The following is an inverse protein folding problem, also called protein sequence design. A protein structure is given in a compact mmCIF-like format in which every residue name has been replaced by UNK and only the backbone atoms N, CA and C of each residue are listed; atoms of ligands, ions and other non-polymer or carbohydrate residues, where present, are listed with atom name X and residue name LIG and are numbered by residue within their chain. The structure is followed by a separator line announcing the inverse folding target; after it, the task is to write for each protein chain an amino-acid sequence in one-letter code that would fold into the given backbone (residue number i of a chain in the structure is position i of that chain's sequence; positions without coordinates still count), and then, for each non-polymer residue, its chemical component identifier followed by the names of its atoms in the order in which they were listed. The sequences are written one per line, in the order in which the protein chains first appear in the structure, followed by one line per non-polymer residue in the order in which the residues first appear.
data_IF_051034497285
#
_entry.id   IF_051034497285
#
_cell.length_a   1.000
_cell.length_b   1.000
_cell.length_c   1.000
_cell.angle_alpha   90.00
_cell.angle_beta   90.00
_cell.angle_gamma   90.00
#
_symmetry.space_group_name_H-M   'P 1'
#
loop_
_entity.id
_entity.type
_entity.pdbx_description
1 polymer ?
#
# COMPACT_ATOMS: atom_id res chain seq x y z
N UNK A 1 -2.29 35.13 13.72
CA UNK A 1 -2.98 35.00 11.79
C UNK A 1 -2.30 34.40 10.72
N UNK A 2 -2.12 34.30 10.58
CA UNK A 2 -1.40 33.46 9.17
C UNK A 2 -2.25 32.51 8.26
N UNK A 3 -2.64 33.81 7.65
CA UNK A 3 -4.09 33.50 6.20
C UNK A 3 -3.27 32.18 5.25
N UNK A 4 -4.20 30.96 5.13
CA UNK A 4 -3.54 30.13 4.09
C UNK A 4 -4.32 30.21 2.92
N UNK A 5 -3.72 30.17 1.74
CA UNK A 5 -4.47 30.61 0.04
C UNK A 5 -5.53 29.36 0.56
N UNK A 6 -7.07 29.52 0.95
CA UNK A 6 -7.79 28.86 0.72
C UNK A 6 -7.88 28.58 -1.48
N UNK A 7 -7.40 27.67 -1.60
CA UNK A 7 -7.87 27.54 -3.42
C UNK A 7 -9.20 26.37 -3.12
N UNK A 8 -10.47 27.07 -3.26
CA UNK A 8 -12.16 26.01 -3.73
C UNK A 8 -11.79 26.22 -4.81
N UNK A 9 -11.51 24.88 -5.72
CA UNK A 9 -11.94 24.61 -7.01
C UNK A 9 -13.03 23.89 -7.30
N UNK A 10 -14.00 24.04 -8.10
CA UNK A 10 -15.65 23.54 -7.79
C UNK A 10 -15.61 22.32 -7.94
N UNK A 11 -14.56 21.45 -7.78
CA UNK A 11 -14.32 20.03 -7.95
C UNK A 11 -13.30 19.53 -6.67
N UNK A 12 -14.08 19.59 -5.47
CA UNK A 12 -13.26 19.47 -3.94
C UNK A 12 -12.64 18.13 -3.73
N UNK A 13 -11.57 18.30 -3.70
CA UNK A 13 -10.40 17.27 -3.15
C UNK A 13 -10.50 17.35 -1.49
N UNK A 14 -11.01 17.14 -0.17
CA UNK A 14 -10.93 17.09 0.34
C UNK A 14 -9.52 17.10 1.13
N UNK A 15 -8.36 17.70 1.53
CA UNK A 15 -7.33 16.98 2.43
C UNK A 15 -7.53 16.88 3.53
N UNK A 16 -7.95 15.88 4.15
CA UNK A 16 -8.35 15.39 5.79
C UNK A 16 -6.69 15.56 6.64
N UNK A 17 -6.52 16.45 7.47
CA UNK A 17 -5.61 16.49 8.63
C UNK A 17 -6.04 15.09 9.20
N UNK A 18 -5.11 14.41 9.65
CA UNK A 18 -5.34 13.09 10.57
C UNK A 18 -4.99 13.83 11.79
N UNK A 19 -6.29 14.05 12.49
CA UNK A 19 -6.54 14.05 14.03
C UNK A 19 -7.70 13.09 14.15
N UNK A 20 -6.77 11.88 15.48
CA UNK A 20 -7.43 10.55 16.16
C UNK A 20 -9.09 11.11 15.92
N UNK A 21 -9.84 10.14 15.50
CA UNK A 21 -10.93 9.70 15.95
C UNK A 21 -11.05 8.03 15.95
N UNK A 22 -11.02 7.48 16.97
CA UNK A 22 -11.84 6.17 17.28
C UNK A 22 -13.16 6.57 16.49
N UNK A 23 -13.69 4.88 16.60
CA UNK A 23 -14.86 4.65 16.25
C UNK A 23 -16.07 4.82 15.46
N UNK A 24 -16.32 4.18 14.35
CA UNK A 24 -17.49 3.39 14.28
C UNK A 24 -17.93 2.75 12.65
N UNK A 25 -18.29 1.65 13.00
CA UNK A 25 -19.10 1.23 11.42
C UNK A 25 -18.23 0.85 9.88
N UNK A 26 -18.28 0.10 10.20
CA UNK A 26 -17.77 -1.04 8.85
C UNK A 26 -19.13 -1.07 7.74
N UNK A 27 -19.66 0.13 7.94
CA UNK A 27 -21.01 0.16 6.47
C UNK A 27 -20.59 0.59 5.06
N UNK A 28 -18.69 1.30 4.91
CA UNK A 28 -18.59 1.80 3.68
C UNK A 28 -17.25 1.23 3.63
N UNK A 29 -16.36 -0.11 3.38
CA UNK A 29 -15.28 -0.29 2.79
C UNK A 29 -15.01 0.36 1.90
N UNK A 30 -14.48 1.85 2.26
CA UNK A 30 -13.59 2.61 1.24
C UNK A 30 -12.82 1.90 0.42
N UNK A 31 -12.84 1.89 -1.10
CA UNK A 31 -11.98 1.74 -1.93
C UNK A 31 -10.82 2.91 -1.56
N UNK A 32 -9.75 2.57 -0.78
CA UNK A 32 -8.47 2.98 -0.35
C UNK A 32 -7.25 2.27 -0.85
N UNK A 33 -6.25 2.83 -1.07
CA UNK A 33 -4.95 2.65 -1.58
C UNK A 33 -4.11 3.76 -0.49
N UNK A 34 -3.37 3.02 -0.02
CA UNK A 34 -1.92 3.57 1.07
C UNK A 34 -0.68 3.11 0.54
N UNK A 35 -0.13 4.48 0.06
CA UNK A 35 1.55 4.10 -0.60
C UNK A 35 2.73 4.29 0.54
N UNK A 36 3.50 3.94 1.15
CA UNK A 36 4.50 4.49 2.00
C UNK A 36 5.83 4.50 1.27
N UNK A 37 6.23 5.31 0.98
CA UNK A 37 7.67 6.06 0.87
C UNK A 37 8.70 6.27 1.25
N UNK A 38 9.68 5.62 1.64
CA UNK A 38 11.19 6.29 2.63
C UNK A 38 12.20 6.84 1.29
N UNK A 39 12.50 8.30 2.35
CA UNK A 39 13.33 8.60 1.45
C UNK A 39 14.64 8.93 2.60
N UNK A 40 15.93 9.22 2.41
CA UNK A 40 16.53 10.77 3.23
C UNK A 40 16.43 11.91 2.74
N UNK A 41 16.26 12.76 3.95
CA UNK A 41 16.70 13.74 4.33
C UNK A 41 18.01 14.39 5.28
N UNK A 42 18.59 15.11 4.43
CA UNK A 42 20.00 15.24 5.37
C UNK A 42 20.65 13.88 5.98
N UNK A 43 20.23 12.82 5.42
CA UNK A 43 21.22 11.54 5.91
C UNK A 43 20.50 10.64 6.49
N UNK A 44 19.39 11.27 7.33
CA UNK A 44 17.71 10.81 8.06
C UNK A 44 17.23 10.32 7.94
N UNK A 45 16.63 9.00 7.66
CA UNK A 45 14.92 8.40 7.45
C UNK A 45 13.99 9.62 7.58
N UNK A 46 13.59 9.26 6.36
CA UNK A 46 11.92 9.60 6.46
C UNK A 46 11.08 9.11 5.95
N UNK A 47 9.46 8.72 6.14
CA UNK A 47 8.93 8.19 5.23
C UNK A 47 7.74 9.12 5.16
N UNK A 48 6.78 8.74 3.92
CA UNK A 48 5.94 10.03 3.21
C UNK A 48 5.21 8.61 3.15
N UNK A 49 3.89 9.08 3.90
CA UNK A 49 2.36 7.79 3.45
C UNK A 49 1.85 9.28 2.75
N UNK A 50 1.28 8.25 1.65
CA UNK A 50 0.30 8.92 0.57
C UNK A 50 -0.62 8.02 0.19
N UNK A 51 -1.98 8.53 0.48
CA UNK A 51 -3.61 7.98 0.56
C UNK A 51 -4.48 8.02 -0.22
N UNK A 52 -4.72 7.32 -1.23
CA UNK A 52 -6.03 8.21 -2.29
C UNK A 52 -7.11 7.24 -1.64
N UNK A 53 -8.52 7.97 -1.72
CA UNK A 53 -9.71 7.34 -1.45
C UNK A 53 -10.76 7.85 -2.27
N UNK A 54 -11.87 6.81 -2.58
CA UNK A 54 -12.65 6.91 -3.21
C UNK A 54 -13.98 6.34 -2.71
N UNK A 55 -14.83 7.42 -2.55
CA UNK A 55 -16.16 7.37 -2.01
C UNK A 55 -17.37 7.67 -2.82
N UNK A 56 -18.47 7.71 -1.89
CA UNK A 56 -19.58 8.59 -2.84
C UNK A 56 -19.70 9.97 -2.84
N UNK A 57 -18.76 10.45 -1.75
CA UNK A 57 -18.54 12.31 -2.37
C UNK A 57 -17.34 12.58 -3.39
N UNK A 58 -16.68 11.85 -3.84
CA UNK A 58 -15.32 11.73 -4.86
C UNK A 58 -14.09 11.13 -4.40
N UNK A 59 -13.09 11.36 -5.24
CA UNK A 59 -11.92 11.03 -4.71
C UNK A 59 -11.27 11.76 -3.60
N UNK A 60 -10.61 11.33 -2.76
CA UNK A 60 -9.62 11.98 -1.59
C UNK A 60 -8.17 12.34 -1.91
N UNK A 61 -7.34 12.94 -0.96
CA UNK A 61 -5.86 12.44 -0.98
C UNK A 61 -5.38 13.10 0.26
N UNK A 62 -4.49 12.13 0.92
CA UNK A 62 -4.16 12.62 2.21
C UNK A 62 -2.70 12.49 1.94
N UNK A 63 -1.64 13.58 2.84
CA UNK A 63 -0.62 13.34 2.45
C UNK A 63 0.01 13.13 4.33
N UNK A 64 0.83 11.88 4.81
CA UNK A 64 1.45 12.02 6.16
C UNK A 64 2.67 12.06 5.93
N UNK A 65 3.47 12.74 7.02
CA UNK A 65 4.69 13.10 6.94
C UNK A 65 5.59 12.29 8.29
N UNK A 66 6.06 11.37 8.08
CA UNK A 66 6.73 11.05 9.38
C UNK A 66 8.50 11.43 9.55
N UNK A 67 8.85 12.18 9.95
CA UNK A 67 10.36 13.30 10.07
C UNK A 67 10.69 13.04 11.46
N UNK A 68 11.39 12.23 11.70
CA UNK A 68 11.93 12.20 13.17
C UNK A 68 13.17 13.62 13.27
N UNK A 69 13.33 14.74 12.35
CA UNK A 69 14.12 15.46 12.45
C UNK A 69 13.13 17.11 12.05
N UNK A 70 11.91 17.23 12.59
CA UNK A 70 10.85 18.20 12.53
C UNK A 70 11.95 19.09 11.47
N UNK A 71 11.87 19.00 10.17
CA UNK A 71 12.38 19.94 9.24
C UNK A 71 10.91 20.28 8.11
N UNK A 72 10.90 21.43 7.99
CA UNK A 72 9.88 22.12 7.04
C UNK A 72 9.86 21.11 5.97
N UNK A 73 8.64 20.25 5.71
CA UNK A 73 8.59 19.60 4.51
C UNK A 73 7.22 20.48 4.02
N UNK A 74 7.32 20.82 2.92
CA UNK A 74 6.09 21.72 1.66
C UNK A 74 5.68 20.06 0.47
N UNK A 75 4.57 20.41 1.07
CA UNK A 75 3.34 19.15 -0.26
C UNK A 75 2.45 20.20 -0.93
N UNK A 76 2.97 20.06 -2.82
CA UNK A 76 2.54 20.35 -3.53
C UNK A 76 1.77 19.53 -3.98
N UNK A 77 0.68 20.11 -4.90
CA UNK A 77 -0.36 19.11 -5.90
C UNK A 77 -1.28 19.78 -6.87
N UNK A 78 -1.37 19.12 -8.20
CA UNK A 78 -2.26 19.36 -9.05
C UNK A 78 -2.94 17.80 -9.34
N UNK A 79 -4.46 18.26 -9.37
CA UNK A 79 -5.05 17.06 -9.68
C UNK A 79 -6.18 17.64 -10.43
N UNK A 80 -6.37 19.09 -10.95
CA UNK A 80 -7.43 19.37 -11.84
C UNK A 80 -7.46 18.85 -13.00
N UNK A 81 -6.81 18.04 -13.78
CA UNK A 81 -6.46 17.63 -14.73
C UNK A 81 -6.80 15.46 -14.55
N UNK A 82 -6.50 15.64 -13.42
CA UNK A 82 -6.31 14.05 -12.61
C UNK A 82 -7.63 13.16 -13.61
N UNK A 83 -7.08 12.20 -14.46
CA UNK A 83 -8.04 10.93 -14.46
C UNK A 83 -8.20 9.87 -13.56
N UNK A 84 -8.90 9.28 -13.53
CA UNK A 84 -8.97 8.13 -12.50
C UNK A 84 -9.56 6.90 -13.25
N UNK A 85 -9.38 5.56 -13.00
CA UNK A 85 -9.77 4.68 -13.02
C UNK A 85 -10.98 4.22 -12.29
N UNK A 86 -10.82 2.56 -12.09
CA UNK A 86 -11.71 1.61 -10.65
C UNK A 86 -11.63 2.39 -9.81
N UNK A 87 -10.35 2.27 -9.76
CA UNK A 87 -9.43 2.47 -8.00
C UNK A 87 -9.50 4.03 -7.99
N UNK A 88 -9.28 4.35 -6.25
CA UNK A 88 -9.24 5.65 -5.84
C UNK A 88 -7.81 6.27 -6.68
N UNK A 89 -6.28 5.73 -7.23
CA UNK A 89 -5.65 6.21 -7.77
C UNK A 89 -5.85 6.99 -8.87
N UNK A 90 -5.50 8.16 -9.06
CA UNK A 90 -5.56 8.75 -10.46
C UNK A 90 -3.78 8.08 -11.15
N UNK A 91 -4.07 8.03 -12.67
CA UNK A 91 -3.17 7.29 -13.50
C UNK A 91 -2.85 8.20 -14.40
N UNK A 92 -3.26 9.66 -14.43
CA UNK A 92 -2.58 10.66 -15.66
C UNK A 92 -3.07 11.97 -15.33
N UNK A 93 -2.27 12.85 -15.48
CA UNK A 93 -3.11 14.34 -15.30
C UNK A 93 -2.55 14.84 -13.84
N UNK A 94 -1.69 14.59 -13.77
CA UNK A 94 -1.75 14.73 -11.78
C UNK A 94 -0.06 15.44 -11.54
N UNK A 95 0.18 16.04 -10.51
CA UNK A 95 1.26 15.54 -9.62
C UNK A 95 0.94 15.42 -7.84
N UNK A 96 2.17 14.70 -7.56
CA UNK A 96 2.46 15.16 -5.79
C UNK A 96 3.80 15.55 -5.73
N UNK A 97 3.98 16.33 -5.15
CA UNK A 97 5.22 16.48 -4.88
C UNK A 97 5.66 17.17 -3.35
N UNK A 98 6.79 16.71 -2.79
CA UNK A 98 7.27 17.22 -1.62
C UNK A 98 8.51 17.29 -1.52
N UNK A 99 8.52 18.80 -0.86
CA UNK A 99 10.10 19.53 -1.20
C UNK A 99 10.60 19.45 0.21
N UNK A 100 11.91 19.36 0.23
CA UNK A 100 12.44 19.69 1.58
C UNK A 100 13.54 20.71 0.80
N UNK A 101 13.59 21.59 1.86
CA UNK A 101 15.21 22.78 1.72
C UNK A 101 15.43 22.91 -0.08
N UNK A 102 14.25 23.18 -0.66
CA UNK A 102 14.16 23.34 -2.35
C UNK A 102 14.34 22.10 -3.20
N UNK A 103 14.48 20.91 -2.33
CA UNK A 103 14.79 20.03 -3.51
C UNK A 103 13.74 19.06 -3.33
N UNK A 104 13.46 18.40 -4.41
CA UNK A 104 11.94 17.57 -4.67
C UNK A 104 12.55 16.47 -3.77
N UNK A 105 12.02 15.71 -2.94
CA UNK A 105 12.02 14.77 -2.43
C UNK A 105 10.89 13.56 -2.88
N UNK A 106 10.01 13.33 -3.18
CA UNK A 106 8.91 12.63 -3.80
C UNK A 106 8.51 13.37 -4.84
N UNK A 107 8.02 12.83 -6.12
CA UNK A 107 7.04 13.41 -7.13
C UNK A 107 6.22 12.25 -7.56
N UNK A 108 5.54 12.36 -8.01
CA UNK A 108 4.19 11.53 -8.31
C UNK A 108 3.60 11.95 -9.09
N UNK A 109 2.96 10.96 -10.19
CA UNK A 109 2.30 12.00 -11.17
C UNK A 109 3.48 11.78 -12.60
N UNK A 110 2.83 12.05 -13.31
CA UNK A 110 3.52 12.43 -15.25
C UNK A 110 3.16 13.91 -15.54
N UNK A 111 2.95 15.07 -14.54
CA UNK A 111 3.28 16.44 -14.63
C UNK A 111 4.11 16.89 -13.92
N UNK A 112 5.31 16.14 -14.43
CA UNK A 112 7.03 16.85 -13.62
C UNK A 112 7.15 18.51 -13.89
N UNK A 113 7.12 18.41 -15.14
CA UNK A 113 7.40 20.18 -15.52
C UNK A 113 6.81 20.87 -14.92
N UNK A 114 5.55 20.72 -14.54
CA UNK A 114 4.19 21.96 -13.97
C UNK A 114 4.85 21.73 -12.10
N UNK A 115 5.28 20.25 -11.94
CA UNK A 115 5.48 20.18 -10.38
C UNK A 115 6.84 20.97 -10.18
N UNK A 116 7.68 21.06 -10.96
CA UNK A 116 9.14 21.95 -11.03
C UNK A 116 8.74 23.42 -11.21
N UNK A 117 7.92 23.85 -12.20
CA UNK A 117 7.54 25.17 -12.22
C UNK A 117 6.90 25.88 -11.24
N UNK A 118 6.43 24.99 -10.56
CA UNK A 118 5.42 25.24 -8.88
C UNK A 118 5.94 25.39 -7.70
N UNK A 119 7.03 24.50 -7.66
CA UNK A 119 7.55 24.15 -6.60
C UNK A 119 9.20 25.26 -6.07
N UNK A 120 9.70 25.66 -7.32
CA UNK A 120 10.71 26.07 -7.78
C UNK A 120 12.03 25.00 -7.32
N UNK A 121 11.79 23.79 -7.00
CA UNK A 121 12.40 22.77 -6.90
C UNK A 121 13.03 22.49 -7.70
N UNK A 122 14.60 21.93 -8.02
CA UNK A 122 15.38 21.62 -8.91
C UNK A 122 15.02 19.93 -9.13
N UNK A 123 15.27 19.90 -10.45
CA UNK A 123 14.77 18.42 -10.68
C UNK A 123 15.64 17.31 -10.46
N UNK A 124 15.79 16.80 -9.12
CA UNK A 124 16.64 15.72 -8.55
C UNK A 124 16.48 14.75 -8.86
N UNK A 125 16.85 13.48 -9.27
CA UNK A 125 16.32 12.22 -9.31
C UNK A 125 15.89 11.83 -7.82
N UNK A 126 14.49 11.82 -7.62
CA UNK A 126 13.79 11.65 -6.18
C UNK A 126 14.62 10.31 -5.41
N UNK A 127 15.13 10.62 -4.46
CA UNK A 127 15.74 9.15 -3.83
C UNK A 127 14.58 8.91 -2.87
N UNK A 128 13.26 8.49 -3.16
CA UNK A 128 12.45 8.00 -2.27
C UNK A 128 11.49 6.54 -3.21
N UNK A 129 12.13 5.58 -2.12
CA UNK A 129 11.43 4.28 -2.74
C UNK A 129 10.18 3.85 -2.28
N UNK A 130 9.28 3.24 -3.18
CA UNK A 130 8.01 2.66 -2.53
C UNK A 130 8.77 1.18 -1.77
N UNK A 131 8.65 1.42 -0.37
CA UNK A 131 8.52 0.41 0.74
C UNK A 131 7.27 -0.51 1.12
N UNK A 132 5.93 0.17 1.16
CA UNK A 132 4.85 -0.34 1.52
C UNK A 132 3.58 0.09 0.45
N UNK A 133 3.11 -0.51 -0.02
CA UNK A 133 1.75 -0.47 -0.49
C UNK A 133 0.29 -1.26 0.23
N UNK A 134 -0.59 -0.63 0.55
CA UNK A 134 -2.00 -1.32 0.81
C UNK A 134 -2.80 -0.65 0.34
N UNK A 135 -3.98 -1.60 -0.26
CA UNK A 135 -5.04 -1.67 -0.86
C UNK A 135 -6.11 -2.28 -0.47
N UNK A 136 -7.20 -1.67 -0.48
CA UNK A 136 -8.21 -2.23 -0.34
C UNK A 136 -8.79 -3.16 -2.05
N UNK A 137 -9.56 -4.23 -2.07
CA UNK A 137 -9.81 -5.26 -3.20
C UNK A 137 -11.18 -5.79 -2.97
N UNK A 138 -11.61 -5.42 -4.20
CA UNK A 138 -13.08 -6.10 -3.79
C UNK A 138 -13.35 -6.90 -5.16
N UNK A 139 -14.70 -7.80 -4.54
CA UNK A 139 -14.93 -9.22 -5.70
C UNK A 139 -15.80 -10.38 -4.90
N UNK A 140 -16.19 -11.39 -5.10
CA UNK A 140 -16.92 -11.96 -5.03
C UNK A 140 -15.92 -13.89 -4.56
N UNK A 141 -15.25 -14.02 -5.75
CA UNK A 141 -14.86 -14.89 -5.60
C UNK A 141 -12.98 -14.75 -6.09
N UNK A 142 -12.90 -13.87 -7.02
CA UNK A 142 -12.00 -12.98 -7.61
C UNK A 142 -11.68 -11.88 -7.47
N UNK A 143 -10.49 -11.72 -6.85
CA UNK A 143 -9.66 -10.29 -6.12
C UNK A 143 -8.27 -10.24 -7.07
N UNK A 144 -8.09 -8.72 -8.16
CA UNK A 144 -7.34 -8.68 -8.72
C UNK A 144 -6.70 -7.16 -8.28
N UNK A 145 -5.31 -6.91 -8.46
CA UNK A 145 -4.73 -5.76 -8.28
C UNK A 145 -3.34 -6.08 -9.30
N UNK A 146 -3.02 -5.13 -9.41
CA UNK A 146 -1.54 -4.66 -9.92
C UNK A 146 -0.58 -4.47 -9.10
N UNK A 147 1.30 -5.27 -9.36
CA UNK A 147 1.76 -5.34 -8.33
C UNK A 147 3.33 -5.02 -9.07
N UNK A 148 3.59 -4.37 -8.58
CA UNK A 148 5.57 -4.22 -8.49
C UNK A 148 6.08 -4.87 -7.65
N UNK A 149 6.70 -5.74 -7.84
CA UNK A 149 7.88 -6.08 -6.20
C UNK A 149 8.83 -5.89 -6.16
N UNK A 150 9.46 -5.25 -7.16
CA UNK A 150 11.05 -4.15 -6.78
C UNK A 150 11.23 -2.98 -7.93
N UNK A 151 11.79 -2.17 -7.16
CA UNK A 151 12.24 -1.12 -7.50
C UNK A 151 12.31 -1.53 -9.42
N UNK A 152 11.86 -0.34 -10.19
CA UNK A 152 12.02 -0.70 -12.00
C UNK A 152 11.64 -1.78 -12.34
N UNK A 153 11.06 -2.58 -11.52
CA UNK A 153 10.48 -4.50 -11.82
C UNK A 153 9.34 -3.74 -12.67
N UNK A 154 8.60 -5.46 -13.40
CA UNK A 154 7.65 -5.19 -14.21
C UNK A 154 6.36 -5.03 -13.28
N UNK A 155 5.47 -4.83 -13.78
CA UNK A 155 4.08 -4.87 -13.29
C UNK A 155 3.26 -6.07 -13.56
N UNK A 156 3.15 -6.83 -12.59
CA UNK A 156 2.88 -8.28 -12.68
C UNK A 156 0.86 -7.78 -12.53
N UNK A 157 -0.08 -8.74 -13.32
CA UNK A 157 -1.39 -8.89 -12.36
C UNK A 157 -1.47 -9.68 -11.52
N UNK A 158 -1.81 -9.60 -10.68
CA UNK A 158 -2.12 -10.59 -9.07
C UNK A 158 -3.12 -10.52 -9.10
N UNK A 159 -3.65 -12.39 -9.03
CA UNK A 159 -5.20 -12.31 -8.89
C UNK A 159 -4.79 -13.44 -7.58
N UNK A 160 -6.02 -13.34 -6.58
CA UNK A 160 -5.90 -14.21 -5.38
C UNK A 160 -7.63 -14.65 -5.93
N UNK A 161 -7.79 -15.94 -5.90
CA UNK A 161 -8.78 -16.75 -5.73
C UNK A 161 -9.33 -17.68 -4.56
N UNK A 162 -10.70 -18.01 -4.16
CA UNK A 162 -10.76 -18.07 -3.21
C UNK A 162 -12.30 -18.34 -3.22
N UNK A 163 -12.76 -19.77 -3.41
CA UNK A 163 -14.13 -20.52 -3.95
C UNK A 163 -14.45 -21.01 -2.26
N UNK A 164 -14.69 -19.89 -1.29
CA UNK A 164 -15.21 -20.49 -0.04
C UNK A 164 -16.86 -20.81 -0.24
N UNK A 165 -17.62 -20.99 -1.15
CA UNK A 165 -19.12 -21.06 -0.91
C UNK A 165 -19.58 -22.31 -2.06
N UNK A 166 -20.27 -23.13 -0.94
CA UNK A 166 -20.86 -24.20 -1.45
C UNK A 166 -19.58 -25.47 -1.64
N UNK A 167 -18.39 -25.12 -1.08
CA UNK A 167 -17.07 -26.79 -1.27
C UNK A 167 -17.32 -27.28 -0.22
N UNK A 168 -17.59 -28.26 -0.24
CA UNK A 168 -16.93 -29.50 1.04
C UNK A 168 -15.62 -29.03 1.49
N UNK A 169 -14.66 -28.76 0.31
CA UNK A 169 -13.25 -28.31 0.77
C UNK A 169 -12.76 -26.88 0.09
N UNK A 170 -13.38 -25.90 0.24
CA UNK A 170 -12.42 -24.54 0.05
C UNK A 170 -11.07 -24.35 -0.22
N UNK A 171 -10.69 -23.86 -1.42
CA UNK A 171 -9.02 -23.32 -1.78
C UNK A 171 -9.24 -21.88 -1.86
N UNK A 172 -7.47 -21.54 -1.45
CA UNK A 172 -7.30 -20.26 -2.30
C UNK A 172 -5.97 -20.72 -3.14
N UNK A 173 -6.52 -19.84 -4.32
CA UNK A 173 -5.27 -19.88 -5.38
C UNK A 173 -4.29 -18.88 -5.81
N UNK A 174 -3.59 -18.26 -6.25
CA UNK A 174 -2.91 -17.12 -5.98
C UNK A 174 -2.09 -17.79 -7.88
N UNK A 175 -2.49 -16.14 -8.59
CA UNK A 175 -2.08 -16.35 -10.00
C UNK A 175 -1.37 -15.04 -10.48
N UNK A 176 0.13 -14.82 -10.74
CA UNK A 176 0.55 -13.80 -11.12
C UNK A 176 0.77 -13.97 -12.73
N UNK A 177 0.19 -13.09 -13.17
CA UNK A 177 0.14 -13.09 -15.00
C UNK A 177 -0.73 -14.53 -15.61
N UNK A 178 -1.28 -14.50 -14.65
CA UNK A 178 -2.42 -15.93 -15.29
C UNK A 178 -1.67 -17.56 -14.87
N UNK A 179 -0.61 -17.42 -14.68
CA UNK A 179 0.09 -18.39 -13.96
C UNK A 179 -0.41 -18.88 -12.50
N UNK A 180 -0.75 -20.05 -11.92
CA UNK A 180 -0.93 -19.93 -10.89
C UNK A 180 0.45 -20.80 -10.24
N UNK A 181 1.30 -19.73 -9.25
CA UNK A 181 2.10 -19.72 -8.34
C UNK A 181 1.98 -20.69 -7.03
N UNK A 182 0.71 -21.05 -6.43
CA UNK A 182 0.61 -21.14 -5.20
C UNK A 182 -1.17 -21.68 -4.95
N UNK A 183 -1.10 -22.55 -4.79
CA UNK A 183 -2.25 -23.35 -4.06
C UNK A 183 -2.29 -23.62 -2.67
N UNK A 184 -3.57 -23.33 -2.09
CA UNK A 184 -4.09 -23.87 -0.27
C UNK A 184 -5.03 -24.68 -0.65
N UNK A 185 -5.29 -26.38 -0.69
CA UNK A 185 -6.12 -27.20 -0.25
C UNK A 185 -6.40 -27.44 1.32
N UNK A 186 -7.35 -27.25 1.63
CA UNK A 186 -7.98 -27.92 3.10
C UNK A 186 -8.16 -26.33 3.69
N UNK A 187 -8.39 -25.46 3.08
CA UNK A 187 -8.40 -23.89 3.61
C UNK A 187 -9.01 -23.53 4.90
N UNK A 188 -10.13 -24.60 5.60
CA UNK A 188 -10.55 -24.40 6.64
C UNK A 188 -9.84 -24.80 7.99
N UNK A 189 -8.61 -25.23 7.60
CA UNK A 189 -7.88 -26.07 8.28
C UNK A 189 -6.39 -24.41 8.76
N UNK A 190 -6.01 -25.28 6.79
CA UNK A 190 -5.19 -23.21 7.07
C UNK A 190 -5.32 -22.10 6.47
N UNK A 191 -6.79 -21.79 7.46
CA UNK A 191 -6.68 -20.38 7.16
C UNK A 191 -6.04 -19.42 7.69
N UNK A 192 -5.07 -19.56 7.99
CA UNK A 192 -4.09 -19.02 8.37
C UNK A 192 -2.17 -19.37 7.61
N UNK A 193 -1.52 -18.67 7.23
CA UNK A 193 -0.13 -19.54 6.91
C UNK A 193 0.37 -18.64 6.14
N UNK A 194 1.48 -18.57 5.90
CA UNK A 194 2.94 -18.21 4.48
C UNK A 194 3.16 -19.34 3.62
N UNK A 195 4.12 -19.25 2.46
CA UNK A 195 4.73 -19.56 1.57
C UNK A 195 5.58 -18.53 0.72
N UNK A 196 6.47 -19.30 0.15
CA UNK A 196 7.37 -18.65 -0.68
C UNK A 196 6.88 -18.61 -2.02
N UNK A 197 7.11 -18.13 -2.97
CA UNK A 197 6.90 -18.02 -5.01
C UNK A 197 7.43 -16.98 -4.81
N UNK A 198 8.04 -18.20 -6.40
CA UNK A 198 9.20 -16.85 -7.04
C UNK A 198 8.14 -15.70 -8.27
N UNK A 199 8.56 -14.97 -8.62
CA UNK A 199 7.94 -13.74 -9.50
C UNK A 199 9.48 -13.36 -9.81
N UNK A 200 9.83 -13.36 -11.57
CA UNK A 200 10.81 -13.19 -11.98
C UNK A 200 12.17 -13.85 -11.27
N UNK A 201 12.08 -14.75 -10.47
CA UNK A 201 13.33 -15.11 -10.22
C UNK A 201 13.38 -14.58 -8.52
N UNK A 202 12.47 -13.44 -8.29
CA UNK A 202 13.42 -13.35 -6.88
C UNK A 202 11.67 -13.90 -6.03
N UNK A 203 12.40 -14.39 -4.55
CA UNK A 203 11.71 -14.91 -4.00
C UNK A 203 10.65 -13.80 -3.29
N UNK A 204 9.25 -13.89 -3.32
CA UNK A 204 8.47 -13.15 -2.73
C UNK A 204 7.43 -13.87 -1.56
N UNK A 205 7.94 -13.63 -0.07
CA UNK A 205 6.71 -14.55 1.48
C UNK A 205 5.40 -13.98 0.91
N UNK A 206 4.51 -14.92 0.85
CA UNK A 206 3.06 -14.70 1.12
C UNK A 206 2.43 -15.34 2.25
N UNK A 207 1.84 -14.03 2.35
CA UNK A 207 1.06 -14.62 4.09
C UNK A 207 -0.81 -14.63 3.50
N UNK A 208 -1.11 -15.41 4.47
CA UNK A 208 -3.35 -14.98 4.23
C UNK A 208 -3.16 -15.12 5.24
N UNK A 209 -4.50 -14.64 5.21
CA UNK A 209 -5.84 -14.65 7.12
C UNK A 209 -6.90 -14.26 6.32
N UNK A 210 -7.52 -15.58 5.80
CA UNK A 210 -8.87 -15.85 5.24
C UNK A 210 -9.45 -16.23 6.64
N UNK A 211 -9.56 -15.88 7.77
CA UNK A 211 -10.46 -16.74 8.98
C UNK A 211 -11.82 -15.76 8.62
N UNK A 212 -12.14 -14.59 8.61
CA UNK A 212 -13.26 -14.04 7.99
C UNK A 212 -14.05 -14.63 7.23
N UNK A 213 -13.68 -14.81 6.43
CA UNK A 213 -14.23 -15.42 5.14
C UNK A 213 -14.84 -16.71 4.83
N UNK A 214 -14.47 -17.77 6.30
CA UNK A 214 -14.74 -18.81 6.60
C UNK A 214 -15.71 -18.96 7.82
N UNK A 215 -15.55 -18.27 8.51
CA UNK A 215 -16.14 -17.85 9.92
C UNK A 215 -16.63 -17.04 10.20
N UNK A 216 -16.66 -15.83 9.39
CA UNK A 216 -17.18 -14.57 10.13
C UNK A 216 -19.05 -14.71 9.97
N UNK A 217 -19.74 -14.44 11.04
CA UNK A 217 -20.54 -14.40 11.00
C UNK A 217 -21.46 -12.63 10.61
N UNK A 218 -20.70 -11.57 10.55
CA UNK A 218 -20.89 -10.48 9.92
C UNK A 218 -20.74 -10.87 8.46
N UNK A 219 -21.88 -9.96 7.60
CA UNK A 219 -21.20 -9.78 6.01
C UNK A 219 -20.55 -8.50 6.33
N UNK A 220 -19.79 -8.83 5.69
CA UNK A 220 -18.53 -7.58 5.29
C UNK A 220 -17.09 -8.02 6.37
N UNK A 221 -17.00 -9.25 6.31
CA UNK A 221 -15.68 -9.35 6.81
C UNK A 221 -14.27 -9.49 5.64
N UNK A 222 -13.16 -8.45 6.00
CA UNK A 222 -12.38 -8.86 4.69
C UNK A 222 -11.17 -10.12 5.63
N UNK A 223 -10.69 -10.41 4.39
CA UNK A 223 -9.28 -11.25 4.09
C UNK A 223 -8.39 -10.47 4.08
N UNK A 224 -7.02 -11.10 4.89
CA UNK A 224 -5.71 -10.12 4.77
C UNK A 224 -4.60 -10.92 3.96
N UNK A 225 -3.61 -10.29 3.06
CA UNK A 225 -3.12 -10.85 2.32
C UNK A 225 -1.91 -10.17 2.46
N UNK A 226 -0.87 -10.72 2.28
CA UNK A 226 0.71 -9.93 2.52
C UNK A 226 1.55 -10.51 1.39
N UNK A 227 2.48 -9.61 0.30
CA UNK A 227 3.52 -9.99 0.20
C UNK A 227 4.42 -9.14 0.11
N UNK A 228 5.54 -10.00 0.62
CA UNK A 228 6.44 -9.39 1.15
C UNK A 228 7.93 -9.55 0.19
N UNK A 229 8.89 -9.12 -0.42
CA UNK A 229 10.34 -9.40 -0.75
C UNK A 229 11.19 -8.69 0.26
N UNK A 230 12.17 -9.47 0.12
CA UNK A 230 13.41 -9.38 0.66
C UNK A 230 14.59 -9.07 0.04
N UNK A 231 14.93 -7.99 0.13
CA UNK A 231 16.44 -7.77 -0.95
C UNK A 231 17.25 -8.22 0.25
N UNK A 232 17.48 -9.53 -0.26
CA UNK A 232 18.82 -10.62 0.05
C UNK A 232 19.81 -9.67 -0.37
N UNK A 233 20.86 -9.11 1.21
CA UNK A 233 21.74 -8.73 0.71
C UNK A 233 22.43 -10.22 0.64
N UNK A 234 23.33 -10.69 -0.02
CA UNK A 234 23.97 -12.02 -0.30
C UNK A 234 24.77 -12.55 0.98
N UNK A 235 24.29 -12.33 2.34
CA UNK A 235 24.98 -12.73 3.35
C UNK A 235 23.77 -12.80 4.49
N UNK A 236 23.41 -13.81 4.51
CA UNK A 236 22.65 -14.78 5.40
C UNK A 236 22.07 -15.93 5.34
N UNK A 237 22.79 -16.92 4.68
CA UNK A 237 22.06 -18.28 5.06
C UNK A 237 22.61 -19.38 5.60
N UNK A 238 22.79 -18.71 7.11
CA UNK A 238 22.80 -19.39 8.13
C UNK A 238 22.20 -18.72 9.80
N UNK A 239 21.08 -19.13 9.85
CA UNK A 239 20.09 -19.08 10.84
C UNK A 239 19.02 -18.77 10.81
N UNK A 240 18.04 -19.74 10.74
CA UNK A 240 16.60 -19.92 11.42
C UNK A 240 16.60 -20.90 11.67
N UNK A 241 16.36 -21.58 12.73
CA UNK A 241 15.43 -22.12 13.39
C UNK A 241 15.39 -21.52 14.87
N UNK A 242 14.56 -21.10 15.29
CA UNK A 242 13.82 -20.70 16.34
C UNK A 242 12.10 -20.09 15.80
N UNK A 243 11.18 -21.08 15.76
CA UNK A 243 10.22 -20.42 15.91
C UNK A 243 8.89 -20.36 16.63
N UNK A 244 8.68 -18.89 17.78
CA UNK A 244 8.25 -18.83 18.61
C UNK A 244 6.61 -18.34 17.46
N UNK A 245 5.23 -19.03 18.57
CA UNK A 245 3.56 -18.94 18.08
C UNK A 245 3.20 -17.84 17.84
N UNK A 246 2.58 -17.57 16.71
CA UNK A 246 2.10 -16.35 16.25
C UNK A 246 0.63 -16.19 17.03
N UNK A 247 0.78 -15.64 18.33
CA UNK A 247 -0.42 -15.18 19.18
C UNK A 247 -0.61 -13.58 18.37
N UNK A 248 -1.99 -13.48 18.30
CA UNK A 248 -2.35 -11.95 17.92
C UNK A 248 -1.57 -11.39 16.54
N UNK A 249 -1.86 -11.40 15.53
CA UNK A 249 -1.81 -10.69 13.84
C UNK A 249 -2.52 -9.39 14.50
N UNK A 250 -2.30 -8.37 15.36
CA UNK A 250 -2.87 -7.03 15.46
C UNK A 250 -1.64 -6.32 15.27
N UNK A 251 -1.34 -6.25 14.13
CA UNK A 251 -0.61 -5.63 12.89
C UNK A 251 -0.52 -4.09 13.32
N UNK A 252 0.33 -3.49 14.24
CA UNK A 252 0.69 -1.98 14.40
C UNK A 252 1.47 -1.41 13.47
N UNK A 253 1.06 -1.05 12.32
CA UNK A 253 2.04 -0.52 11.26
C UNK A 253 2.84 0.27 11.38
N UNK A 254 3.32 0.96 12.77
CA UNK A 254 3.94 1.90 13.13
C UNK A 254 5.07 1.39 13.84
N UNK A 255 4.77 0.11 14.96
CA UNK A 255 5.86 -0.14 15.73
C UNK A 255 7.12 -1.07 14.85
N UNK A 256 6.59 -1.74 13.65
CA UNK A 256 8.09 -2.53 12.98
C UNK A 256 8.87 -1.49 12.49
N UNK A 257 8.80 -0.72 11.75
CA UNK A 257 9.69 0.65 10.95
C UNK A 257 10.32 0.60 12.46
N UNK A 258 10.20 1.06 13.63
CA UNK A 258 11.23 1.46 14.59
C UNK A 258 12.30 0.23 14.93
N UNK A 259 12.33 -0.49 14.49
CA UNK A 259 13.34 -1.38 14.97
C UNK A 259 14.25 -1.75 14.06
N UNK A 260 13.96 -1.86 12.49
CA UNK A 260 15.18 -1.79 11.52
C UNK A 260 15.79 -0.31 11.64
N UNK A 261 16.92 -0.45 12.15
CA UNK A 261 18.13 0.40 12.15
C UNK A 261 18.83 -0.11 11.07
N UNK A 262 18.18 0.97 9.92
CA UNK A 262 19.50 0.60 8.38
C UNK A 262 19.39 -0.61 8.25
N UNK A 263 19.04 -1.41 7.31
CA UNK A 263 18.86 -2.17 6.16
C UNK A 263 17.94 -1.85 5.12
N UNK A 264 18.08 -1.95 4.01
CA UNK A 264 17.52 -2.19 2.30
C UNK A 264 16.14 -2.96 2.98
N UNK A 265 15.16 -1.91 3.16
CA UNK A 265 13.82 -2.28 3.22
C UNK A 265 13.46 -2.79 2.15
N UNK A 266 12.96 -4.40 2.45
CA UNK A 266 12.33 -5.05 1.02
C UNK A 266 10.13 -4.58 0.95
N UNK A 267 10.27 -4.81 -0.14
CA UNK A 267 8.67 -4.10 -0.48
C UNK A 267 7.52 -4.72 -0.09
N UNK A 268 6.23 -4.28 0.52
CA UNK A 268 5.34 -4.98 1.00
C UNK A 268 4.11 -4.92 0.55
N UNK A 269 3.26 -5.63 -0.57
CA UNK A 269 2.01 -5.71 -0.23
C UNK A 269 1.09 -6.22 0.32
N UNK A 270 0.21 -5.31 0.82
CA UNK A 270 -0.84 -5.51 1.74
C UNK A 270 -2.37 -5.44 1.18
N UNK A 271 -2.79 -6.53 0.80
CA UNK A 271 -4.63 -6.51 0.28
C UNK A 271 -5.41 -7.01 1.37
N UNK A 272 -6.32 -5.83 1.76
CA UNK A 272 -7.63 -6.63 2.34
C UNK A 272 -8.45 -6.22 1.23
N UNK A 273 -8.94 -7.75 1.72
CA UNK A 273 -10.10 -8.47 0.30
C UNK A 273 -11.48 -8.41 1.03
N UNK A 274 -12.46 -7.53 0.05
CA UNK A 274 -13.61 -7.98 0.86
C UNK A 274 -14.80 -8.19 -0.11
N UNK A 275 -15.36 -9.00 0.63
CA UNK A 275 -16.29 -9.83 -0.34
C UNK A 275 -17.94 -9.14 -0.51
N UNK A 276 -17.66 -8.73 -1.91
CA UNK A 276 -19.17 -8.39 -2.49
C UNK A 276 -20.06 -9.25 -2.37
N UNK A 277 -21.49 -8.73 -2.05
CA UNK A 277 -22.83 -9.53 -1.99
C UNK A 277 -23.46 -9.62 -3.26
#
# INVERSE_FOLDING_TARGET
MRDFPSCFGENGVQVADSSSSSSSSSKNAQNLVTCVYQCRIRGRPCLITVTWTKNLMGQGLSVGIDDSANQCLYVYWDLSSAKFGSGPEPFEGFYVGVVANKQMVLLLGDMSKEACKKTGATHIPCNASLVAKKEHVFGKRVFGTKAQFCDNGRIHDLIIECDAVGMKDPCLIIRVDGKALMQVKRLRWKFRGNHTILVDGMAVEVYWDVHNWLFGTSLGGSAVFMFKTSIVAEEKLWFSQNIASPSSLQWSFSQRFQDSKSQNLGFSLILYAWKNE
#
